data_IF_060479744558
#
_entry.id   IF_060479744558
#
_cell.length_a   1.000
_cell.length_b   1.000
_cell.length_c   1.000
_cell.angle_alpha   90.00
_cell.angle_beta   90.00
_cell.angle_gamma   90.00
#
_symmetry.space_group_name_H-M   'P 1'
#
loop_
_entity.id
_entity.type
_entity.pdbx_description
1 polymer ?
#
# COMPACT_ATOMS: atom_id res chain seq x y z
N UNK A 1 -22.96 9.35 13.36
CA UNK A 1 -22.37 8.07 12.90
C UNK A 1 -23.78 8.29 11.32
N UNK A 2 -25.42 7.72 11.40
CA UNK A 2 -25.89 7.79 10.51
C UNK A 2 -25.86 8.24 8.89
N UNK A 3 -25.75 9.55 9.60
CA UNK A 3 -25.57 10.86 8.42
C UNK A 3 -24.62 10.56 7.62
N UNK A 4 -23.29 10.22 8.12
CA UNK A 4 -22.17 10.15 7.43
C UNK A 4 -22.28 8.64 6.42
N UNK A 5 -23.03 7.35 6.81
CA UNK A 5 -23.96 6.86 6.45
C UNK A 5 -24.83 6.78 5.13
N UNK A 6 -25.73 7.77 5.58
CA UNK A 6 -26.78 8.22 4.50
C UNK A 6 -25.92 8.93 3.25
N UNK A 7 -24.98 9.86 3.41
CA UNK A 7 -24.27 10.35 2.79
C UNK A 7 -23.35 9.62 1.72
N UNK A 8 -22.44 8.67 2.04
CA UNK A 8 -21.65 7.76 1.28
C UNK A 8 -23.28 6.85 0.91
N UNK A 9 -23.95 6.23 1.04
CA UNK A 9 -25.17 5.27 0.83
C UNK A 9 -25.85 6.12 -0.64
N UNK A 10 -25.72 7.71 -0.46
CA UNK A 10 -26.19 8.61 -1.44
C UNK A 10 -25.30 8.87 -2.81
N UNK A 11 -24.02 8.90 -2.28
CA UNK A 11 -22.84 8.68 -3.23
C UNK A 11 -22.95 7.88 -4.46
N UNK A 12 -22.94 6.34 -3.75
CA UNK A 12 -22.81 4.81 -4.01
C UNK A 12 -24.58 4.86 -4.85
N UNK A 13 -25.64 5.84 -5.38
CA UNK A 13 -26.27 5.76 -5.83
C UNK A 13 -26.36 6.78 -7.46
N UNK A 14 -25.32 7.53 -7.60
CA UNK A 14 -25.35 8.46 -8.35
C UNK A 14 -24.24 7.73 -9.47
N UNK A 15 -24.60 7.79 -10.34
CA UNK A 15 -23.88 7.32 -11.53
C UNK A 15 -22.39 7.69 -12.10
N UNK A 16 -21.91 8.69 -11.43
CA UNK A 16 -20.80 9.30 -11.74
C UNK A 16 -20.56 10.36 -9.78
N UNK A 17 -19.01 10.44 -9.70
CA UNK A 17 -19.03 10.58 -8.56
C UNK A 17 -19.00 12.28 -8.75
N UNK A 18 -19.86 13.10 -7.79
CA UNK A 18 -20.06 14.93 -8.06
C UNK A 18 -19.16 15.33 -6.65
N UNK A 19 -18.18 16.11 -7.65
CA UNK A 19 -17.02 16.79 -6.32
C UNK A 19 -17.72 17.52 -4.84
N UNK A 20 -19.36 17.56 -5.27
CA UNK A 20 -20.46 18.05 -4.38
C UNK A 20 -20.04 17.47 -3.04
N UNK A 21 -20.33 16.22 -3.33
CA UNK A 21 -20.26 15.07 -1.82
C UNK A 21 -19.19 15.33 -1.07
N UNK A 22 -17.78 15.48 -1.94
CA UNK A 22 -16.46 15.26 -1.45
C UNK A 22 -16.18 17.14 -0.44
N UNK A 23 -16.94 17.90 -0.76
CA UNK A 23 -16.77 19.20 -0.08
C UNK A 23 -17.83 19.23 0.77
N UNK A 24 -19.15 18.24 0.83
CA UNK A 24 -20.02 18.29 1.97
C UNK A 24 -19.53 17.62 2.96
N UNK A 25 -18.37 16.89 2.67
CA UNK A 25 -18.21 16.14 3.69
C UNK A 25 -16.90 16.52 4.54
N UNK A 26 -16.20 17.23 3.73
CA UNK A 26 -15.22 18.24 3.95
C UNK A 26 -15.78 19.50 5.26
N UNK A 27 -17.07 20.07 4.92
CA UNK A 27 -17.73 20.73 5.59
C UNK A 27 -17.79 20.15 7.01
N UNK A 28 -18.77 19.08 7.01
CA UNK A 28 -19.21 18.18 8.10
C UNK A 28 -17.84 17.95 8.85
N UNK A 29 -16.82 17.53 8.27
CA UNK A 29 -15.31 17.27 9.31
C UNK A 29 -14.98 18.35 9.96
N UNK A 30 -15.13 19.83 9.41
CA UNK A 30 -14.23 21.17 9.64
C UNK A 30 -15.97 21.25 10.88
N UNK A 31 -16.57 21.03 10.78
CA UNK A 31 -17.95 21.84 11.96
C UNK A 31 -17.47 20.71 13.21
N UNK A 32 -17.28 19.80 13.35
CA UNK A 32 -16.87 18.73 14.39
C UNK A 32 -16.00 17.79 14.30
N UNK A 33 -15.64 17.22 14.98
CA UNK A 33 -14.09 16.18 15.25
C UNK A 33 -15.47 15.06 14.87
N UNK A 34 -16.17 14.92 15.91
CA UNK A 34 -17.16 13.86 15.50
C UNK A 34 -17.59 13.43 14.16
N UNK A 35 -17.83 13.80 13.35
CA UNK A 35 -17.70 13.22 12.08
C UNK A 35 -16.90 13.19 11.23
N UNK A 36 -15.59 14.00 11.85
CA UNK A 36 -14.38 13.26 11.56
C UNK A 36 -13.92 11.65 11.44
N UNK A 37 -14.16 11.41 13.08
CA UNK A 37 -14.21 10.27 13.82
C UNK A 37 -15.38 8.96 13.04
N UNK A 38 -16.44 9.36 12.75
CA UNK A 38 -17.41 8.71 12.00
C UNK A 38 -17.05 8.50 10.86
N UNK A 39 -16.54 9.14 9.81
CA UNK A 39 -15.95 8.59 8.12
C UNK A 39 -14.94 8.49 8.70
N UNK A 40 -13.75 8.14 9.73
CA UNK A 40 -12.89 7.46 9.53
C UNK A 40 -13.26 5.66 10.22
N UNK A 41 -14.60 5.45 10.91
CA UNK A 41 -15.52 4.38 11.09
C UNK A 41 -15.63 3.89 10.03
N UNK A 42 -16.54 4.88 9.38
CA UNK A 42 -17.10 4.60 7.78
C UNK A 42 -16.10 4.10 6.97
N UNK A 43 -15.02 4.83 7.03
CA UNK A 43 -13.83 4.21 5.61
C UNK A 43 -13.19 2.88 6.04
N UNK A 44 -13.21 2.22 7.22
CA UNK A 44 -12.49 0.93 7.73
C UNK A 44 -13.95 -0.24 7.12
N UNK A 45 -15.15 0.11 7.68
CA UNK A 45 -16.27 -0.65 7.53
C UNK A 45 -16.48 -0.31 5.88
N UNK A 46 -16.18 0.37 4.98
CA UNK A 46 -16.23 0.45 3.29
C UNK A 46 -15.39 -0.73 3.12
N UNK A 47 -13.76 -0.23 3.46
CA UNK A 47 -12.49 -1.20 3.10
C UNK A 47 -12.99 -2.64 3.21
N UNK A 48 -13.50 -2.87 4.47
CA UNK A 48 -13.89 -4.56 4.68
C UNK A 48 -15.06 -4.99 3.67
N UNK A 49 -16.34 -4.44 3.75
CA UNK A 49 -17.31 -4.63 2.66
C UNK A 49 -17.12 -4.42 1.31
N UNK A 50 -15.87 -4.10 0.91
CA UNK A 50 -15.58 -3.42 -0.66
C UNK A 50 -15.47 -4.46 -1.79
N UNK A 51 -15.32 -5.92 -1.42
CA UNK A 51 -15.87 -6.95 -2.26
C UNK A 51 -16.60 -7.31 -2.14
N UNK A 52 -17.81 -7.11 -1.72
CA UNK A 52 -19.13 -7.47 -1.82
C UNK A 52 -20.04 -6.48 -2.46
N UNK A 53 -19.24 -5.38 -3.03
CA UNK A 53 -19.57 -4.02 -3.98
C UNK A 53 -19.64 -4.55 -5.15
N UNK A 54 -20.80 -4.68 -6.15
CA UNK A 54 -21.37 -5.70 -7.40
C UNK A 54 -20.60 -4.68 -8.24
N UNK A 55 -20.68 -3.34 -8.21
CA UNK A 55 -20.32 -3.02 -9.34
C UNK A 55 -18.90 -1.98 -9.18
N UNK A 56 -18.16 -1.63 -10.45
CA UNK A 56 -16.68 -0.92 -10.39
C UNK A 56 -17.17 0.43 -9.64
N UNK A 57 -18.60 0.93 -10.73
CA UNK A 57 -18.68 2.25 -10.62
C UNK A 57 -18.86 2.60 -9.50
N UNK A 58 -19.48 1.81 -8.37
CA UNK A 58 -20.05 1.84 -6.55
C UNK A 58 -18.66 2.31 -6.13
N UNK A 59 -17.54 1.06 -6.20
CA UNK A 59 -16.14 1.20 -5.76
C UNK A 59 -15.40 2.64 -6.21
N UNK A 60 -15.33 3.06 -7.51
CA UNK A 60 -14.75 4.11 -7.70
C UNK A 60 -15.22 5.47 -6.71
N UNK A 61 -16.63 5.71 -6.84
CA UNK A 61 -17.16 6.68 -6.28
C UNK A 61 -16.87 6.84 -4.51
N UNK A 62 -16.48 5.53 -4.13
CA UNK A 62 -16.40 6.00 -2.61
C UNK A 62 -15.17 6.21 -2.56
N UNK A 63 -14.21 5.31 -3.62
CA UNK A 63 -12.71 5.79 -3.32
C UNK A 63 -12.70 7.04 -3.50
N UNK A 64 -13.26 7.89 -4.68
CA UNK A 64 -12.60 9.62 -5.16
C UNK A 64 -13.80 10.10 -3.75
N UNK A 65 -14.41 9.69 -3.40
CA UNK A 65 -15.44 10.92 -1.61
C UNK A 65 -14.23 10.42 -0.87
N UNK A 66 -13.30 9.24 -0.30
CA UNK A 66 -12.14 9.68 0.39
C UNK A 66 -11.38 9.84 -0.22
N UNK A 67 -10.46 10.07 -1.37
CA UNK A 67 -9.72 10.58 -1.96
C UNK A 67 -9.27 12.17 -1.51
N UNK A 68 -10.98 12.86 -1.76
CA UNK A 68 -11.32 14.22 -1.41
C UNK A 68 -10.77 14.24 -0.34
N UNK A 69 -11.59 13.85 1.29
CA UNK A 69 -11.40 14.05 2.10
C UNK A 69 -9.75 14.10 3.16
N UNK A 70 -9.19 12.48 2.06
CA UNK A 70 -8.03 13.12 2.44
C UNK A 70 -6.95 14.07 2.20
N UNK A 71 -7.11 14.37 0.94
CA UNK A 71 -6.43 15.57 0.29
C UNK A 71 -7.27 17.11 0.88
N UNK A 72 -7.96 17.01 1.33
CA UNK A 72 -8.09 18.15 1.95
C UNK A 72 -8.07 18.33 3.48
N UNK A 73 -7.46 17.36 3.86
CA UNK A 73 -6.84 17.00 5.90
C UNK A 73 -8.31 16.89 5.95
N UNK A 74 -9.55 17.03 5.49
CA UNK A 74 -10.79 16.65 6.48
C UNK A 74 -10.93 15.04 7.32
N UNK A 75 -9.44 14.47 6.93
CA UNK A 75 -9.73 12.97 6.96
C UNK A 75 -8.44 12.37 7.89
N UNK A 76 -7.70 12.00 8.46
CA UNK A 76 -6.30 11.56 9.14
C UNK A 76 -5.81 10.56 8.40
N UNK A 77 -4.63 10.84 7.74
CA UNK A 77 -3.58 9.83 6.83
C UNK A 77 -3.75 8.76 7.62
N UNK A 78 -3.62 8.66 8.66
CA UNK A 78 -3.60 7.23 9.73
C UNK A 78 -4.63 6.03 9.30
N UNK A 79 -5.04 6.25 8.69
CA UNK A 79 -7.01 5.47 8.09
C UNK A 79 -5.91 4.82 6.97
N UNK A 80 -5.16 5.03 5.85
CA UNK A 80 -4.59 4.07 5.22
C UNK A 80 -3.60 3.06 5.51
N UNK A 81 -3.56 3.24 6.84
CA UNK A 81 -2.89 1.86 7.67
C UNK A 81 -3.71 1.00 7.63
N UNK A 82 -5.25 1.07 7.91
CA UNK A 82 -6.01 -0.07 7.26
C UNK A 82 -5.80 -0.74 5.94
N UNK A 83 -5.17 -0.45 4.97
CA UNK A 83 -4.99 -0.70 3.48
C UNK A 83 -3.81 -1.50 3.71
N UNK A 84 -3.99 -3.17 3.78
CA UNK A 84 -3.11 -3.98 3.33
C UNK A 84 -2.48 -4.66 2.34
N UNK A 85 -1.60 -4.05 1.83
CA UNK A 85 -0.73 -4.15 0.19
C UNK A 85 -0.33 -5.82 0.20
N UNK A 86 -0.72 -6.69 0.54
CA UNK A 86 -0.39 -8.53 0.33
C UNK A 86 -1.06 -8.98 -0.75
N UNK A 87 -0.39 -9.93 -1.32
CA UNK A 87 -0.86 -10.39 -2.65
C UNK A 87 -2.33 -11.50 -2.11
N UNK A 88 -2.13 -11.63 -0.43
CA UNK A 88 -2.91 -12.72 0.30
C UNK A 88 -3.91 -12.24 0.55
N UNK A 89 -4.03 -11.21 1.49
CA UNK A 89 -5.16 -10.03 1.72
C UNK A 89 -5.51 -9.30 0.60
N UNK A 90 -5.23 -8.56 -0.38
CA UNK A 90 -5.79 -7.77 -1.34
C UNK A 90 -6.68 -8.84 -2.49
N UNK A 91 -7.86 -8.55 -2.57
CA UNK A 91 -9.51 -8.58 -3.77
C UNK A 91 -8.51 -7.91 -5.09
N UNK A 92 -9.19 -8.19 -5.80
CA UNK A 92 -9.36 -7.49 -6.98
C UNK A 92 -10.02 -6.09 -7.05
N UNK A 93 -11.04 -6.31 -6.01
CA UNK A 93 -11.98 -5.41 -6.04
C UNK A 93 -11.56 -4.04 -5.37
N UNK A 94 -10.46 -4.58 -4.12
CA UNK A 94 -9.28 -3.90 -2.98
C UNK A 94 -8.37 -3.10 -3.95
N UNK A 95 -8.15 -3.91 -4.50
CA UNK A 95 -7.12 -3.47 -5.89
C UNK A 95 -7.54 -2.07 -6.69
N UNK A 96 -8.48 -2.28 -7.36
CA UNK A 96 -9.09 -1.52 -8.15
C UNK A 96 -9.53 0.48 -6.90
N UNK A 97 -9.94 -0.25 -5.61
CA UNK A 97 -10.23 0.82 -5.09
C UNK A 97 -8.94 1.85 -4.59
N UNK A 98 -7.66 0.99 -4.25
CA UNK A 98 -6.93 1.51 -4.19
C UNK A 98 -6.36 2.41 -5.37
N UNK A 99 -6.54 1.85 -6.35
CA UNK A 99 -6.07 2.09 -7.64
C UNK A 99 -6.60 3.87 -7.63
N UNK A 100 -7.82 4.05 -7.44
CA UNK A 100 -8.55 5.28 -7.40
C UNK A 100 -8.28 5.89 -6.76
N UNK A 101 -8.40 5.49 -5.84
CA UNK A 101 -7.93 6.19 -4.57
C UNK A 101 -6.40 7.04 -4.52
N UNK A 102 -5.63 6.42 -4.74
CA UNK A 102 -4.10 6.90 -5.19
C UNK A 102 -4.19 8.07 -6.26
N UNK A 103 -4.92 7.52 -7.27
CA UNK A 103 -4.49 8.45 -8.31
C UNK A 103 -5.42 9.26 -8.63
N UNK A 104 -6.90 9.58 -7.85
CA UNK A 104 -7.52 10.71 -7.62
C UNK A 104 -6.52 11.68 -6.68
N UNK A 105 -5.70 10.97 -5.56
CA UNK A 105 -4.74 11.75 -4.60
C UNK A 105 -3.97 12.30 -5.13
N UNK A 106 -3.44 11.68 -6.17
CA UNK A 106 -1.85 11.96 -7.02
C UNK A 106 -2.26 13.18 -8.01
N UNK A 107 -3.31 13.65 -8.84
CA UNK A 107 -4.16 14.67 -9.37
C UNK A 107 -4.40 15.68 -8.19
N UNK A 108 -5.08 15.33 -7.14
CA UNK A 108 -4.93 16.48 -6.53
C UNK A 108 -3.92 16.82 -5.67
N UNK A 109 -2.88 16.57 -5.43
CA UNK A 109 -1.82 17.14 -4.19
C UNK A 109 -0.50 17.48 -5.55
N UNK A 110 -0.74 16.55 -6.62
CA UNK A 110 0.77 15.87 -7.23
C UNK A 110 1.61 15.07 -6.51
N UNK A 111 2.31 14.14 -7.57
CA UNK A 111 3.11 13.16 -6.57
C UNK A 111 4.15 13.31 -5.85
N UNK A 112 4.62 14.68 -6.07
CA UNK A 112 5.53 15.01 -4.92
C UNK A 112 5.02 15.41 -3.69
N UNK A 113 3.91 15.86 -3.51
CA UNK A 113 3.79 16.12 -1.93
C UNK A 113 3.31 14.91 -1.57
N UNK A 114 2.35 13.90 -2.20
CA UNK A 114 1.69 12.85 -1.46
C UNK A 114 2.68 11.74 -1.75
N UNK A 115 4.31 11.76 -1.97
CA UNK A 115 5.12 11.31 -1.46
C UNK A 115 5.66 11.74 -0.50
N UNK A 116 5.79 13.02 0.02
CA UNK A 116 6.62 13.60 1.20
C UNK A 116 5.62 13.32 2.04
N UNK A 117 4.25 13.13 1.76
CA UNK A 117 2.30 12.92 3.13
C UNK A 117 2.66 11.39 3.33
N UNK A 118 3.03 10.23 2.33
CA UNK A 118 3.28 8.98 2.77
C UNK A 118 4.54 8.63 2.79
N UNK A 119 5.80 9.70 3.29
CA UNK A 119 6.86 9.40 4.09
C UNK A 119 6.96 9.05 5.46
N UNK A 120 5.88 9.64 5.43
CA UNK A 120 6.03 10.37 7.48
C UNK A 120 6.42 8.95 8.42
N UNK A 121 7.08 9.15 9.39
CA UNK A 121 8.15 8.21 9.92
C UNK A 121 7.27 7.20 10.98
N UNK A 122 5.69 7.52 11.07
CA UNK A 122 4.85 6.34 11.35
C UNK A 122 4.23 5.30 10.28
N UNK A 123 3.98 5.47 9.49
CA UNK A 123 3.56 4.31 8.45
C UNK A 123 4.82 3.55 8.09
N UNK A 124 5.76 3.25 8.87
CA UNK A 124 6.64 1.93 8.87
C UNK A 124 5.78 0.29 9.07
N UNK A 125 5.69 0.21 8.33
CA UNK A 125 4.82 -1.52 8.05
C UNK A 125 4.80 -2.26 6.67
N UNK A 126 6.04 -2.91 6.17
CA UNK A 126 6.42 -3.54 5.22
C UNK A 126 7.37 -3.65 5.53
N UNK A 127 7.91 -4.75 6.72
CA UNK A 127 9.38 -5.84 6.98
C UNK A 127 9.68 -6.56 6.14
N UNK A 128 8.36 -7.35 5.48
CA UNK A 128 8.34 -7.87 4.42
C UNK A 128 8.95 -7.82 3.26
N UNK A 129 10.55 -8.09 2.44
CA UNK A 129 10.62 -7.88 1.55
C UNK A 129 9.55 -8.80 0.64
N UNK A 130 8.99 -9.46 0.84
CA UNK A 130 7.96 -9.75 -1.03
C UNK A 130 6.81 -8.79 -0.82
N UNK A 131 6.14 -8.22 0.39
CA UNK A 131 5.22 -6.78 0.12
C UNK A 131 5.66 -6.12 0.06
N UNK A 132 6.93 -5.61 0.37
CA UNK A 132 7.66 -4.42 -0.67
C UNK A 132 7.54 -4.26 -1.99
N UNK A 133 8.15 -5.40 -2.64
CA UNK A 133 8.01 -5.57 -3.96
C UNK A 133 6.68 -5.56 -4.67
N UNK A 134 5.60 -6.00 -3.60
CA UNK A 134 4.20 -6.37 -4.22
C UNK A 134 3.87 -4.53 -4.74
N UNK A 135 3.77 -3.94 -3.37
CA UNK A 135 3.81 -2.31 -3.39
C UNK A 135 4.88 -1.53 -4.44
N UNK A 136 5.91 -1.85 -4.66
CA UNK A 136 6.61 -1.31 -5.70
C UNK A 136 5.45 -1.69 -7.36
N UNK A 137 6.09 -2.90 -7.59
CA UNK A 137 4.92 -3.43 -8.81
C UNK A 137 3.44 -2.87 -8.76
N UNK A 138 2.75 -3.12 -7.79
CA UNK A 138 1.64 -2.31 -7.61
C UNK A 138 1.38 -0.68 -8.04
N UNK A 139 2.35 0.09 -7.29
CA UNK A 139 2.30 1.06 -7.67
C UNK A 139 3.28 1.86 -9.08
N UNK A 140 3.81 0.85 -9.20
CA UNK A 140 4.42 1.19 -10.80
C UNK A 140 3.24 0.93 -11.91
N UNK A 141 2.31 0.18 -11.77
CA UNK A 141 1.46 -0.02 -12.50
C UNK A 141 0.02 0.61 -13.04
N UNK A 142 -0.12 1.05 -11.57
CA UNK A 142 -0.80 2.19 -12.08
C UNK A 142 -0.55 3.46 -11.92
N UNK A 143 0.87 3.70 -12.61
CA UNK A 143 1.38 4.96 -13.07
C UNK A 143 1.73 5.88 -11.86
N UNK A 144 1.78 5.50 -10.29
CA UNK A 144 2.55 6.16 -9.61
C UNK A 144 4.00 5.75 -8.77
N UNK A 145 4.51 4.94 -10.06
CA UNK A 145 6.40 5.01 -9.52
C UNK A 145 6.50 6.09 -8.85
N UNK A 146 6.69 7.04 -8.70
CA UNK A 146 7.45 8.17 -7.91
C UNK A 146 7.29 8.19 -6.45
N UNK A 147 5.91 7.50 -5.85
CA UNK A 147 5.94 7.49 -4.74
C UNK A 147 6.51 5.95 -3.94
N UNK A 148 7.66 5.37 -4.66
CA UNK A 148 7.79 4.15 -4.43
C UNK A 148 9.77 4.11 -4.34
N UNK A 149 10.54 5.41 -4.61
CA UNK A 149 11.49 5.58 -4.60
C UNK A 149 12.21 4.82 -3.76
N UNK A 150 11.70 5.60 -2.29
CA UNK A 150 12.61 5.01 -1.05
C UNK A 150 12.89 3.12 -1.19
N UNK A 151 11.29 3.09 -1.52
CA UNK A 151 10.84 1.37 -1.23
C UNK A 151 11.65 0.81 -2.55
N UNK A 152 12.37 1.27 -3.41
CA UNK A 152 12.90 0.69 -4.67
C UNK A 152 14.45 0.44 -3.97
N UNK A 153 14.82 1.64 -3.38
CA UNK A 153 16.06 1.63 -2.80
C UNK A 153 16.87 0.92 -1.85
N UNK A 154 15.28 0.45 -0.70
CA UNK A 154 15.37 -0.54 0.16
C UNK A 154 15.37 -1.78 0.11
N UNK A 155 14.60 -1.93 -1.22
CA UNK A 155 15.06 -3.44 -2.04
C UNK A 155 15.95 -3.55 -2.94
N UNK A 156 16.65 -2.84 -3.37
CA UNK A 156 17.76 -2.90 -4.02
C UNK A 156 19.12 -2.81 -2.75
N UNK A 157 18.92 -2.64 -1.77
CA UNK A 157 19.98 -2.95 -0.66
C UNK A 157 19.89 -3.79 -0.13
N UNK A 158 18.63 -4.44 0.36
CA UNK A 158 18.18 -6.10 0.41
C UNK A 158 19.02 -6.80 -0.59
N UNK A 159 18.53 -6.58 -1.97
CA UNK A 159 18.99 -7.95 -2.70
C UNK A 159 20.54 -7.48 -2.57
N UNK A 160 21.51 -6.72 -2.41
CA UNK A 160 23.07 -6.82 -2.48
C UNK A 160 23.09 -7.55 -1.43
N UNK A 161 22.20 -7.97 0.19
CA UNK A 161 22.95 -8.21 1.30
C UNK A 161 22.30 -9.73 1.19
N UNK A 162 21.38 -10.18 0.89
CA UNK A 162 21.24 -11.24 0.21
C UNK A 162 22.22 -12.14 -0.79
N UNK A 163 22.59 -10.93 -2.23
CA UNK A 163 23.80 -11.25 -2.97
C UNK A 163 24.89 -12.01 -2.54
N UNK A 164 25.78 -11.06 -1.14
CA UNK A 164 26.71 -11.42 -0.16
C UNK A 164 26.83 -12.32 0.75
N UNK A 165 25.70 -12.56 1.25
CA UNK A 165 25.25 -13.95 2.03
C UNK A 165 25.48 -15.02 1.11
N UNK A 166 24.67 -15.06 0.11
CA UNK A 166 24.39 -16.03 -1.04
C UNK A 166 26.41 -16.57 -0.90
N UNK A 167 26.69 -15.29 -1.66
CA UNK A 167 28.42 -15.51 -2.19
C UNK A 167 29.44 -16.06 -0.90
N UNK A 168 29.25 -16.05 0.23
CA UNK A 168 29.93 -16.02 1.14
C UNK A 168 29.54 -17.71 1.54
N UNK A 169 28.40 -18.12 2.03
CA UNK A 169 27.98 -19.36 2.11
C UNK A 169 28.67 -20.91 1.01
N UNK A 170 28.39 -20.19 -0.77
CA UNK A 170 29.02 -20.70 -1.58
C UNK A 170 30.46 -21.01 -1.53
N UNK A 171 31.16 -19.94 -1.02
CA UNK A 171 32.45 -19.66 -0.67
C UNK A 171 32.91 -20.67 0.61
N UNK A 172 32.38 -20.80 1.44
CA UNK A 172 32.40 -21.71 2.44
C UNK A 172 32.25 -22.96 1.89
N UNK A 173 30.90 -23.25 1.51
CA UNK A 173 30.70 -25.08 0.97
C UNK A 173 32.01 -25.56 0.17
N UNK A 174 32.67 -24.42 -0.58
CA UNK A 174 33.36 -25.07 -1.83
C UNK A 174 34.76 -25.08 -0.97
N UNK A 175 35.44 -24.31 -0.05
CA UNK A 175 36.32 -24.62 0.71
C UNK A 175 36.11 -25.60 1.39
N UNK A 176 35.27 -26.34 2.05
CA UNK A 176 34.42 -27.70 2.73
C UNK A 176 34.96 -28.86 1.85
N UNK A 177 34.23 -28.70 0.60
CA UNK A 177 34.48 -29.55 -0.49
C UNK A 177 36.25 -29.89 -1.17
N UNK A 178 36.57 -28.37 -0.88
CA UNK A 178 37.81 -28.92 -1.34
C UNK A 178 38.97 -29.66 -0.52
N UNK A 179 38.91 -28.97 0.63
CA UNK A 179 39.32 -29.75 2.22
C UNK A 179 39.04 -31.30 2.44
N UNK A 180 37.48 -31.74 2.11
CA UNK A 180 37.69 -32.91 2.12
C UNK A 180 37.73 -33.50 1.08
N UNK A 181 37.93 -32.96 -0.20
CA UNK A 181 38.36 -33.82 -1.82
C UNK A 181 40.22 -33.83 -1.31
N UNK A 182 41.06 -33.07 -0.60
CA UNK A 182 42.48 -33.08 -0.55
C UNK A 182 42.73 -34.00 0.60
N UNK A 183 41.91 -34.26 1.69
CA UNK A 183 41.95 -35.36 2.93
C UNK A 183 41.71 -37.02 2.42
N UNK A 184 40.66 -37.15 1.32
CA UNK A 184 40.83 -38.63 0.75
C UNK A 184 41.95 -38.72 0.08
N UNK A 185 42.26 -37.55 -0.81
CA UNK A 185 43.51 -37.94 -1.65
C UNK A 185 45.03 -38.16 -0.77
N UNK A 186 44.68 -37.74 0.27
CA UNK A 186 45.96 -38.36 1.43
C UNK A 186 45.61 -39.37 1.74
N UNK A 187 44.79 -39.88 2.09
CA UNK A 187 44.36 -40.76 2.99
C UNK A 187 44.84 -42.18 1.49
N UNK A 188 43.95 -42.16 -0.05
CA UNK A 188 44.24 -43.21 -0.89
C UNK A 188 46.17 -43.16 -1.06
N UNK A 189 47.10 -42.65 -0.78
CA UNK A 189 48.53 -42.05 -1.22
C UNK A 189 48.72 -42.92 -0.01
N UNK A 190 48.51 -43.65 1.13
CA UNK A 190 49.30 -44.11 2.21
C UNK A 190 49.05 -45.48 2.56
N UNK A 191 48.60 -45.93 1.82
CA UNK A 191 47.84 -48.06 1.14
C UNK A 191 48.95 -47.98 0.15
#
# INVERSE_FOLDING_TARGET
MELCIMLLECCRQVQNYDPYYGRLGQRFCMISKVYQENFEKCFVQQYSTIHQLVTEKIRNVVAMFFAHLLGTNSLPWHVLAYIRLTEEDTTSSSRIFIKILFQELSENLGIRLLNERLTDPETTEDDDPKSARFSVNFFTSIGLGGITEKLRDYLQNMSRLIKQQKKLLVSDLSQVLEYDTKRHRKRRKRE
#
